data_IF_636062636524
#
_entry.id   IF_636062636524
#
_cell.length_a   1.000
_cell.length_b   1.000
_cell.length_c   1.000
_cell.angle_alpha   90.00
_cell.angle_beta   90.00
_cell.angle_gamma   90.00
#
_symmetry.space_group_name_H-M   'P 1'
#
loop_
_entity.id
_entity.type
_entity.pdbx_description
1 polymer ?
#
# COMPACT_ATOMS: atom_id res chain seq x y z
N UNK A 1 -16.09 2.86 1.68
CA UNK A 1 -14.80 2.33 1.34
C UNK A 1 -13.88 1.79 2.40
N UNK A 2 -13.30 1.23 2.27
CA UNK A 2 -12.28 0.18 3.83
C UNK A 2 -11.33 -0.34 2.92
N UNK A 3 -10.15 0.00 3.31
CA UNK A 3 -8.54 -0.18 3.45
C UNK A 3 -8.74 -2.08 3.64
N UNK A 4 -8.41 -2.65 2.75
CA UNK A 4 -8.71 -4.14 3.36
C UNK A 4 -7.27 -4.57 4.29
N UNK A 5 -7.42 -5.78 4.64
CA UNK A 5 -6.82 -6.41 5.83
C UNK A 5 -5.21 -6.65 5.30
N UNK A 6 -5.29 -7.39 3.69
CA UNK A 6 -4.37 -7.50 3.38
C UNK A 6 -3.90 -5.90 2.58
N UNK A 7 -4.05 -5.04 2.75
CA UNK A 7 -3.94 -3.76 2.40
C UNK A 7 -2.94 -3.09 3.66
N UNK A 8 -3.64 -3.62 4.87
CA UNK A 8 -2.88 -2.61 5.99
C UNK A 8 -1.88 -4.01 6.39
N UNK A 9 -1.88 -4.45 6.46
CA UNK A 9 -0.66 -5.83 6.29
C UNK A 9 0.45 -5.43 5.20
N UNK A 10 0.27 -5.06 4.23
CA UNK A 10 1.35 -4.54 3.46
C UNK A 10 2.25 -3.57 3.70
N UNK A 11 1.00 -2.07 4.18
CA UNK A 11 1.87 -0.99 4.42
C UNK A 11 2.53 -1.65 6.31
N UNK A 12 2.10 -2.36 6.80
CA UNK A 12 2.76 -2.75 8.18
C UNK A 12 4.13 -3.43 7.82
N UNK A 13 4.49 -4.33 6.29
CA UNK A 13 5.34 -4.69 6.50
C UNK A 13 6.83 -4.12 5.71
N UNK A 14 5.49 -3.02 4.52
CA UNK A 14 6.75 -1.95 3.95
C UNK A 14 7.12 -1.05 5.51
N UNK A 15 6.61 -0.54 5.97
CA UNK A 15 7.04 0.23 7.36
C UNK A 15 8.00 -0.50 8.07
N UNK A 16 8.03 -1.76 8.35
CA UNK A 16 9.11 -2.46 8.65
C UNK A 16 10.46 -2.78 8.11
N UNK A 17 10.05 -3.19 6.81
CA UNK A 17 11.40 -2.96 6.09
C UNK A 17 12.11 -1.68 6.13
N UNK A 18 11.48 -0.37 5.75
CA UNK A 18 11.57 1.22 6.02
C UNK A 18 12.83 1.38 6.95
N UNK A 19 12.27 0.92 8.27
CA UNK A 19 12.96 0.74 9.57
C UNK A 19 14.19 -0.12 9.96
N UNK A 20 14.56 -0.89 8.85
CA UNK A 20 15.48 -1.74 8.96
C UNK A 20 16.46 -0.78 8.38
N UNK A 21 16.30 -0.36 6.81
CA UNK A 21 17.14 -0.20 6.21
C UNK A 21 16.90 -0.34 4.83
N UNK A 22 17.58 -0.09 3.80
CA UNK A 22 17.20 -0.30 2.05
C UNK A 22 18.14 -1.11 1.62
N UNK A 23 18.97 -1.16 2.68
CA UNK A 23 20.35 -2.77 2.33
C UNK A 23 20.08 -3.75 3.30
N UNK A 24 19.59 -3.63 4.38
CA UNK A 24 19.11 -4.72 5.14
C UNK A 24 17.71 -6.03 4.39
N UNK A 25 18.14 -6.98 4.20
CA UNK A 25 17.36 -7.73 4.12
C UNK A 25 16.72 -8.42 5.62
N UNK A 26 15.06 -8.60 5.56
CA UNK A 26 14.62 -9.12 5.72
C UNK A 26 13.82 -10.37 5.64
N UNK A 27 14.44 -11.36 6.79
CA UNK A 27 13.45 -13.01 6.40
C UNK A 27 11.94 -12.79 6.35
N UNK A 28 10.90 -13.50 6.03
CA UNK A 28 9.93 -13.19 5.44
C UNK A 28 9.12 -13.60 6.98
N UNK A 29 9.51 -15.05 7.68
CA UNK A 29 9.36 -15.74 8.66
C UNK A 29 9.30 -14.69 9.81
N UNK A 30 10.64 -13.71 9.93
CA UNK A 30 10.95 -12.33 10.44
C UNK A 30 9.38 -11.49 10.81
N UNK A 31 9.64 -11.21 9.52
CA UNK A 31 8.52 -10.19 8.81
C UNK A 31 7.13 -10.39 9.26
N UNK A 32 6.83 -11.76 9.37
CA UNK A 32 5.32 -12.39 9.57
C UNK A 32 5.07 -12.72 11.58
N UNK A 33 6.55 -12.65 11.72
CA UNK A 33 6.06 -12.69 13.09
C UNK A 33 6.23 -11.50 14.06
N UNK A 34 6.95 -10.50 13.55
CA UNK A 34 7.11 -9.07 14.27
C UNK A 34 5.76 -8.17 14.22
N UNK A 35 5.43 -8.56 12.78
CA UNK A 35 4.42 -7.88 12.06
C UNK A 35 2.33 -8.69 12.46
N UNK A 36 2.74 -9.77 13.25
CA UNK A 36 1.89 -10.54 13.43
C UNK A 36 1.29 -11.07 12.39
N UNK A 37 1.32 -10.82 11.28
CA UNK A 37 0.94 -11.37 10.08
C UNK A 37 0.75 -12.67 9.36
N UNK A 38 -0.55 -13.64 8.93
CA UNK A 38 -0.39 -14.97 8.66
C UNK A 38 0.94 -14.98 7.92
N UNK A 39 1.65 -15.84 7.61
CA UNK A 39 2.44 -16.54 6.70
C UNK A 39 2.23 -16.56 5.63
N UNK A 40 1.06 -17.15 5.26
CA UNK A 40 0.21 -17.41 4.13
C UNK A 40 0.17 -15.68 3.78
N UNK A 41 -0.51 -15.35 4.10
CA UNK A 41 -1.20 -13.96 3.54
C UNK A 41 -0.10 -13.10 3.37
N UNK A 42 1.36 -13.17 3.70
CA UNK A 42 2.39 -12.16 4.11
C UNK A 42 3.22 -12.99 2.72
N UNK A 43 3.22 -13.84 2.80
CA UNK A 43 3.77 -14.19 0.79
C UNK A 43 3.16 -14.05 -0.14
N UNK A 44 1.59 -13.89 -0.12
CA UNK A 44 1.04 -13.35 -1.27
C UNK A 44 1.26 -12.17 -1.50
N UNK A 45 1.37 -11.11 -0.16
CA UNK A 45 1.45 -9.88 -0.39
C UNK A 45 2.62 -9.40 -0.71
N UNK A 46 3.69 -9.85 -0.26
CA UNK A 46 5.55 -10.08 -1.14
C UNK A 46 5.04 -9.78 -2.54
N UNK A 47 4.77 -10.85 -2.78
CA UNK A 47 4.62 -11.15 -4.54
C UNK A 47 4.30 -10.00 -5.09
N UNK A 48 2.82 -9.35 -4.58
CA UNK A 48 2.08 -8.46 -5.07
C UNK A 48 2.97 -7.08 -4.95
N UNK A 49 3.39 -6.93 -4.08
CA UNK A 49 4.77 -5.69 -4.09
C UNK A 49 5.66 -6.06 -5.05
N UNK A 50 6.36 -7.18 -5.20
CA UNK A 50 7.37 -7.46 -5.81
C UNK A 50 6.98 -6.93 -7.59
N UNK A 51 5.98 -7.49 -7.45
CA UNK A 51 5.20 -7.63 -9.63
C UNK A 51 5.08 -5.77 -9.44
N UNK A 52 4.97 -4.82 -8.24
CA UNK A 52 4.59 -3.85 -8.32
C UNK A 52 5.79 -2.62 -8.20
N UNK A 53 7.37 -3.37 -8.12
CA UNK A 53 8.18 -2.91 -8.56
C UNK A 53 8.54 -2.06 -6.87
N UNK A 54 8.07 -2.57 -5.73
CA UNK A 54 8.21 -1.84 -4.09
C UNK A 54 9.49 -2.83 -3.45
N UNK A 55 9.21 -4.16 -3.79
CA UNK A 55 10.06 -4.72 -2.30
C UNK A 55 10.76 -5.79 -4.13
N UNK A 56 12.12 -6.23 -3.48
CA UNK A 56 12.95 -7.18 -4.09
C UNK A 56 13.06 -8.59 -3.28
N UNK A 57 12.97 -9.64 -3.98
CA UNK A 57 12.81 -10.80 -3.59
C UNK A 57 14.38 -11.77 -3.75
N UNK A 58 14.69 -12.43 -2.47
CA UNK A 58 15.50 -12.88 -3.17
C UNK A 58 15.90 -15.24 -2.27
N UNK A 59 16.02 -15.76 -2.85
CA UNK A 59 15.69 -17.11 -2.62
C UNK A 59 16.90 -17.68 -1.58
N UNK A 60 16.75 -18.84 -1.08
CA UNK A 60 17.73 -19.37 -0.16
C UNK A 60 18.23 -19.24 1.28
N UNK A 61 19.27 -19.63 1.44
CA UNK A 61 19.92 -19.17 3.17
C UNK A 61 19.77 -18.15 3.53
N UNK A 62 20.52 -16.91 2.27
CA UNK A 62 20.49 -15.81 2.38
C UNK A 62 19.39 -14.52 1.89
N UNK A 63 18.51 -15.79 1.10
CA UNK A 63 17.02 -15.04 0.56
C UNK A 63 16.59 -14.13 1.87
N UNK A 64 15.25 -13.58 1.43
CA UNK A 64 14.63 -12.64 2.18
C UNK A 64 14.28 -11.11 1.04
N UNK A 65 13.70 -10.43 1.88
CA UNK A 65 12.92 -9.46 1.45
C UNK A 65 13.82 -7.79 1.76
N UNK A 66 13.54 -7.00 0.61
CA UNK A 66 14.14 -5.49 0.92
C UNK A 66 13.23 -4.64 -0.03
N UNK A 67 13.38 -3.35 0.46
CA UNK A 67 12.70 -2.21 -0.18
C UNK A 67 13.33 -2.59 -2.10
N UNK A 68 12.73 -1.67 -2.62
CA UNK A 68 13.17 -1.88 -3.66
C UNK A 68 13.66 0.26 -4.40
N UNK A 69 13.27 0.49 -3.46
CA UNK A 69 12.95 1.98 -3.49
C UNK A 69 13.63 2.57 -1.98
N UNK A 70 14.24 3.43 -1.75
CA UNK A 70 14.44 4.32 -0.93
C UNK A 70 12.72 4.53 -0.21
N UNK A 71 12.82 4.85 1.13
CA UNK A 71 11.42 5.04 1.73
C UNK A 71 10.98 6.49 1.17
N UNK A 72 11.57 7.11 1.19
CA UNK A 72 11.31 8.62 0.67
C UNK A 72 10.52 8.26 -0.79
N UNK A 73 10.90 7.51 -1.47
CA UNK A 73 10.17 7.11 -2.92
C UNK A 73 9.05 6.55 -2.92
N UNK A 74 8.45 5.63 -1.64
CA UNK A 74 7.69 4.55 -2.03
C UNK A 74 6.14 5.49 -1.10
N UNK A 75 5.52 5.94 -1.92
CA UNK A 75 4.10 6.68 -0.96
C UNK A 75 3.11 5.45 -0.33
N UNK A 76 2.63 5.86 0.66
CA UNK A 76 1.32 5.20 1.09
C UNK A 76 0.26 4.41 0.17
N UNK A 77 0.10 5.61 -0.96
CA UNK A 77 -0.78 5.35 -1.80
C UNK A 77 -0.12 3.97 -2.67
N UNK A 78 0.72 4.14 -3.09
CA UNK A 78 1.14 3.12 -3.99
C UNK A 78 1.22 2.04 -3.43
N UNK A 79 1.70 1.62 -2.00
CA UNK A 79 1.47 0.20 -1.07
C UNK A 79 -0.35 -0.32 -1.30
N UNK A 80 -1.21 0.94 -0.98
CA UNK A 80 -2.25 0.39 -0.78
C UNK A 80 -3.13 0.30 -2.24
N UNK A 81 -2.81 0.89 -3.11
CA UNK A 81 -3.27 0.89 -4.64
C UNK A 81 -2.77 -0.65 -5.56
N UNK A 82 -1.39 -1.34 -4.80
CA UNK A 82 -0.86 -2.34 -5.30
C UNK A 82 -1.68 -3.86 -4.83
N UNK A 83 -2.23 -3.36 -3.82
CA UNK A 83 -2.88 -4.59 -2.92
C UNK A 83 -4.50 -4.81 -3.44
N UNK A 84 -4.92 -3.43 -3.05
CA UNK A 84 -6.46 -3.15 -3.37
C UNK A 84 -7.03 -2.55 -4.91
N UNK A 85 -5.90 -2.34 -5.30
CA UNK A 85 -6.48 -1.29 -7.16
C UNK A 85 -6.59 -0.20 -6.22
N UNK A 86 -7.21 0.97 -7.75
CA UNK A 86 -7.43 2.18 -7.51
C UNK A 86 -8.74 2.55 -6.11
N UNK A 87 -7.81 3.34 -5.40
CA UNK A 87 -8.99 4.13 -4.35
C UNK A 87 -9.90 4.73 -5.10
N UNK A 88 -11.29 4.13 -4.72
CA UNK A 88 -12.97 4.85 -5.28
C UNK A 88 -13.61 4.33 -3.47
N UNK A 89 -14.36 6.12 -3.65
CA UNK A 89 -15.11 5.87 -2.23
C UNK A 89 -16.37 5.30 -2.53
N UNK A 90 -16.79 5.41 -4.09
CA UNK A 90 -18.07 4.70 -4.20
C UNK A 90 -18.32 4.26 -5.83
N UNK A 91 -19.22 3.96 -6.34
CA UNK A 91 -19.41 3.68 -8.01
C UNK A 91 -19.66 4.62 -8.52
N UNK A 92 -19.95 6.13 -8.25
CA UNK A 92 -20.00 7.33 -8.78
C UNK A 92 -18.73 7.69 -9.13
N UNK A 93 -17.41 7.33 -8.04
CA UNK A 93 -16.37 7.91 -8.53
C UNK A 93 -15.24 7.04 -8.76
N UNK A 94 -14.71 7.29 -10.35
CA UNK A 94 -13.72 6.60 -11.00
C UNK A 94 -14.38 5.59 -11.90
N UNK A 95 -15.62 5.42 -12.19
CA UNK A 95 -15.81 4.19 -13.36
C UNK A 95 -17.27 5.21 -13.88
N UNK A 96 -16.88 5.69 -14.92
CA UNK A 96 -18.08 6.49 -15.87
C UNK A 96 -19.22 5.35 -15.90
N UNK A 97 -20.54 5.66 -16.13
CA UNK A 97 -21.62 4.78 -16.72
C UNK A 97 -21.97 3.67 -15.47
N UNK A 98 -20.72 4.01 -14.26
CA UNK A 98 -20.97 2.86 -13.45
C UNK A 98 -22.31 3.30 -12.60
N UNK A 99 -22.51 4.43 -12.31
CA UNK A 99 -23.13 5.60 -11.46
C UNK A 99 -24.48 5.36 -11.53
N UNK A 100 -25.30 5.12 -10.55
CA UNK A 100 -26.81 5.16 -10.47
C UNK A 100 -27.55 6.10 -10.81
N UNK A 101 -26.34 7.34 -10.19
CA UNK A 101 -27.36 8.66 -10.33
C UNK A 101 -26.83 9.44 -11.45
N UNK A 102 -27.91 10.34 -11.70
CA UNK A 102 -27.71 11.70 -12.52
C UNK A 102 -26.52 12.16 -12.43
N UNK A 103 -25.59 12.88 -13.68
CA UNK A 103 -24.28 13.42 -14.07
C UNK A 103 -24.34 14.99 -13.09
N UNK A 104 -25.84 15.05 -13.45
CA UNK A 104 -26.26 16.28 -12.57
C UNK A 104 -26.20 16.40 -11.28
N UNK A 105 -26.11 15.92 -10.88
CA UNK A 105 -26.50 15.36 -9.26
C UNK A 105 -25.32 16.10 -8.31
N UNK A 106 -25.89 16.97 -7.36
CA UNK A 106 -24.97 17.67 -6.74
C UNK A 106 -24.23 17.09 -5.79
N UNK A 107 -24.39 15.76 -5.58
CA UNK A 107 -23.45 14.94 -4.31
C UNK A 107 -22.38 14.67 -5.49
N UNK A 108 -22.32 13.91 -6.21
CA UNK A 108 -21.47 13.54 -7.30
C UNK A 108 -20.15 13.91 -7.28
N UNK A 109 -19.57 15.89 -7.33
CA UNK A 109 -18.80 16.59 -7.00
C UNK A 109 -17.97 16.44 -5.50
N UNK A 110 -19.15 16.12 -4.69
CA UNK A 110 -18.59 16.18 -3.33
C UNK A 110 -18.00 15.05 -3.30
N UNK A 111 -18.16 13.68 -3.59
CA UNK A 111 -17.45 12.47 -3.89
C UNK A 111 -16.30 12.64 -4.39
N UNK A 112 -16.36 13.27 -5.64
CA UNK A 112 -14.94 13.80 -6.32
C UNK A 112 -14.12 14.50 -5.82
N UNK A 113 -14.19 15.49 -5.30
CA UNK A 113 -13.64 16.04 -4.02
C UNK A 113 -13.00 15.72 -3.08
N UNK A 114 -13.72 15.02 -2.28
CA UNK A 114 -13.65 14.02 -1.32
C UNK A 114 -12.35 13.32 -1.59
N UNK A 115 -12.77 12.55 -2.54
CA UNK A 115 -11.64 11.23 -2.83
C UNK A 115 -10.24 11.68 -3.31
N UNK A 116 -10.43 12.95 -4.26
CA UNK A 116 -9.14 13.57 -4.54
C UNK A 116 -8.21 14.28 -3.51
N UNK A 117 -8.91 14.69 -2.34
CA UNK A 117 -8.28 14.77 -1.42
C UNK A 117 -7.35 13.93 -0.64
N UNK A 118 -8.23 12.71 -0.57
CA UNK A 118 -7.81 11.27 -0.09
C UNK A 118 -6.73 10.80 -0.60
N UNK A 119 -6.99 10.53 -1.72
CA UNK A 119 -5.59 10.59 -2.67
C UNK A 119 -4.28 11.22 -2.92
N UNK A 120 -4.91 12.33 -2.20
CA UNK A 120 -3.59 13.27 -2.37
C UNK A 120 -2.89 13.21 -0.97
N UNK A 121 -3.66 13.29 -0.27
CA UNK A 121 -3.01 12.94 1.32
C UNK A 121 -2.01 11.47 0.71
N UNK A 122 -2.57 10.50 0.83
CA UNK A 122 -2.00 9.23 0.88
C UNK A 122 -0.64 9.27 -0.15
N UNK A 123 -0.35 10.14 -1.29
CA UNK A 123 0.23 9.98 -2.49
C UNK A 123 1.54 11.23 -1.85
N UNK A 124 1.09 11.64 -0.91
CA UNK A 124 2.19 12.68 -0.58
C UNK A 124 2.60 12.49 0.84
N UNK A 125 2.22 11.37 1.45
CA UNK A 125 2.69 10.61 2.64
C UNK A 125 3.63 9.61 2.07
N UNK A 126 4.84 9.69 2.48
CA UNK A 126 5.92 8.35 2.18
C UNK A 126 6.43 7.76 3.34
N UNK A 127 7.12 7.37 3.23
CA UNK A 127 7.35 5.65 4.49
C UNK A 127 8.64 6.47 4.89
N UNK A 128 9.52 6.99 4.32
CA UNK A 128 10.39 8.14 5.47
C UNK A 128 9.68 9.02 6.35
N UNK A 129 8.90 9.65 5.79
CA UNK A 129 7.92 10.45 6.62
C UNK A 129 7.44 9.67 8.00
N UNK A 130 6.63 8.74 7.82
CA UNK A 130 6.39 7.97 8.74
C UNK A 130 7.30 7.16 9.65
N UNK A 131 8.55 7.23 9.31
CA UNK A 131 9.15 6.46 10.30
C UNK A 131 9.92 7.65 11.39
N UNK A 132 9.90 8.72 10.79
CA UNK A 132 10.22 9.85 11.10
C UNK A 132 9.54 10.39 12.56
N UNK A 133 8.43 9.97 12.44
CA UNK A 133 7.51 10.13 13.49
C UNK A 133 7.25 9.33 14.69
N UNK A 134 7.59 9.84 15.57
CA UNK A 134 7.80 9.13 16.75
C UNK A 134 6.36 8.77 17.69
#
# INVERSE_FOLDING_TARGET
MQITRQADYAVRAVLHLARMGTRDRAATSTVAKEQNIPPSFLAKIISQLSIAGLLHTSRGARGGVTLARDPKDISLLEVVEAIDGPIQLNECVGNEGTCAFDESSPIKPVWSDAQEELVSRLKSTNFADMIAQK
#
